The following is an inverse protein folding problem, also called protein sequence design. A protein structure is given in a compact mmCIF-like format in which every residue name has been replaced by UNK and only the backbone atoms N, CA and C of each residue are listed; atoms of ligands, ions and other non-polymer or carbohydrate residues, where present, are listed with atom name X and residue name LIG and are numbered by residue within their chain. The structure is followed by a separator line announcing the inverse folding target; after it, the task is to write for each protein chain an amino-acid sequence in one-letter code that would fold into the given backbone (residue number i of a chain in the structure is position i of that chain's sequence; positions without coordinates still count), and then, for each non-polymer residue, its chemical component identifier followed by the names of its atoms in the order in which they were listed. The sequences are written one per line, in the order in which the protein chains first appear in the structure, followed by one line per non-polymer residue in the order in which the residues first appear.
data_IF_332708874198
#
_entry.id   IF_332708874198
#
_cell.length_a   1.000
_cell.length_b   1.000
_cell.length_c   1.000
_cell.angle_alpha   90.00
_cell.angle_beta   90.00
_cell.angle_gamma   90.00
#
_symmetry.space_group_name_H-M   'P 1'
#
loop_
_entity.id
_entity.type
_entity.pdbx_description
1 polymer ?
#
# COMPACT_ATOMS: atom_id res chain seq x y z
N UNK A 1 -39.17 13.20 9.81
CA UNK A 1 -38.19 12.54 9.36
C UNK A 1 -38.26 11.07 8.67
N UNK A 2 -37.92 10.71 7.57
CA UNK A 2 -38.25 9.64 6.36
C UNK A 2 -37.55 8.28 7.31
N UNK A 3 -38.35 7.56 6.56
CA UNK A 3 -37.87 5.83 6.93
C UNK A 3 -36.44 5.77 7.25
N UNK A 4 -35.80 6.53 5.65
CA UNK A 4 -34.66 6.62 5.36
C UNK A 4 -33.13 7.23 6.24
N UNK A 5 -33.89 8.28 6.83
CA UNK A 5 -33.52 8.99 7.74
C UNK A 5 -33.12 8.05 9.36
N UNK A 6 -33.91 7.76 9.21
CA UNK A 6 -33.75 6.98 10.74
C UNK A 6 -33.40 5.65 10.46
N UNK A 7 -32.88 5.03 9.10
CA UNK A 7 -32.28 3.89 9.02
C UNK A 7 -30.67 4.14 9.01
N UNK A 8 -30.19 5.56 8.20
CA UNK A 8 -29.03 6.39 8.24
C UNK A 8 -28.63 6.63 9.77
N UNK A 9 -29.23 6.86 10.57
CA UNK A 9 -29.52 7.35 12.52
C UNK A 9 -28.70 5.59 12.74
N UNK A 10 -29.55 4.65 12.51
CA UNK A 10 -28.93 3.42 12.77
C UNK A 10 -27.86 2.14 12.30
N UNK A 11 -27.40 3.34 10.91
CA UNK A 11 -26.54 2.59 10.63
C UNK A 11 -25.11 3.19 11.03
N UNK A 12 -25.59 4.83 11.35
CA UNK A 12 -24.25 5.63 12.17
C UNK A 12 -23.87 5.23 13.53
N UNK A 13 -25.33 5.36 14.45
CA UNK A 13 -25.05 4.20 15.89
C UNK A 13 -24.24 3.04 15.49
N UNK A 14 -24.14 1.99 14.68
CA UNK A 14 -23.58 0.95 14.28
C UNK A 14 -22.17 1.12 13.72
N UNK A 15 -21.36 2.44 13.16
CA UNK A 15 -20.40 2.62 12.96
C UNK A 15 -20.70 2.52 11.18
N UNK A 16 -21.37 2.14 10.63
CA UNK A 16 -21.63 1.74 9.11
C UNK A 16 -22.12 3.28 8.31
N UNK A 17 -23.31 4.24 8.77
CA UNK A 17 -23.47 5.32 8.39
C UNK A 17 -23.56 5.88 6.71
N UNK A 18 -21.92 5.94 6.80
CA UNK A 18 -21.63 6.47 5.86
C UNK A 18 -20.56 4.75 4.58
N UNK A 19 -21.07 3.73 5.05
CA UNK A 19 -20.48 2.52 3.78
C UNK A 19 -21.48 2.78 2.65
N UNK A 20 -23.29 3.31 2.84
CA UNK A 20 -23.82 2.74 1.54
C UNK A 20 -24.41 3.99 1.07
N UNK A 21 -24.27 4.08 0.02
CA UNK A 21 -25.60 5.00 -0.95
C UNK A 21 -26.48 5.44 -1.16
N UNK A 22 -27.15 6.41 -1.09
CA UNK A 22 -28.46 6.52 -1.05
C UNK A 22 -29.16 5.60 -1.88
N UNK A 23 -29.01 4.92 -3.28
CA UNK A 23 -29.59 4.42 -4.10
C UNK A 23 -29.79 2.93 -3.21
N UNK A 24 -28.31 2.87 -2.50
CA UNK A 24 -28.23 1.51 -1.92
C UNK A 24 -29.06 0.85 -0.53
N UNK A 25 -29.69 2.59 0.18
CA UNK A 25 -30.06 2.33 1.26
C UNK A 25 -31.75 2.48 0.85
N UNK A 26 -31.93 3.23 -0.24
CA UNK A 26 -33.52 3.13 -1.35
C UNK A 26 -33.26 1.68 -1.52
N UNK A 27 -33.28 1.13 -1.98
CA UNK A 27 -33.31 -0.42 -2.62
C UNK A 27 -33.22 -1.36 -1.50
N UNK A 28 -32.70 -1.06 -0.18
CA UNK A 28 -32.85 -2.30 1.01
C UNK A 28 -34.57 -2.05 1.41
N UNK A 29 -34.61 -0.83 1.19
CA UNK A 29 -36.03 -0.51 2.08
C UNK A 29 -37.14 -0.73 1.05
N UNK A 30 -36.89 -0.56 -0.14
CA UNK A 30 -37.74 -1.62 -1.03
C UNK A 30 -37.76 -2.95 -1.01
N UNK A 31 -36.88 -3.38 -0.65
CA UNK A 31 -36.42 -4.88 -0.28
C UNK A 31 -37.09 -5.52 0.68
N UNK A 32 -37.14 -4.79 1.79
CA UNK A 32 -37.25 -5.81 2.84
C UNK A 32 -38.48 -6.42 3.57
N UNK A 33 -38.84 -6.72 2.59
CA UNK A 33 -39.98 -7.91 2.59
C UNK A 33 -39.33 -9.01 3.51
N UNK A 34 -39.27 -9.49 4.65
CA UNK A 34 -39.40 -10.64 5.88
C UNK A 34 -38.29 -10.99 6.28
N UNK A 35 -37.11 -10.95 5.89
CA UNK A 35 -35.83 -11.44 6.29
C UNK A 35 -35.03 -10.20 5.96
N UNK A 36 -33.79 -9.83 7.35
CA UNK A 36 -32.89 -8.95 6.92
C UNK A 36 -31.64 -9.18 6.10
N UNK A 37 -31.84 -8.54 5.31
CA UNK A 37 -30.63 -8.72 4.32
C UNK A 37 -29.38 -7.87 4.52
N UNK A 38 -28.29 -8.93 5.18
CA UNK A 38 -26.75 -8.37 4.94
C UNK A 38 -26.38 -7.95 4.01
N UNK A 39 -26.06 -6.52 4.47
CA UNK A 39 -25.62 -5.40 3.58
C UNK A 39 -23.73 -5.69 3.48
N UNK A 40 -23.41 -6.03 4.68
CA UNK A 40 -21.99 -6.40 4.44
C UNK A 40 -21.52 -6.07 6.26
N UNK A 41 -20.29 -6.41 6.04
CA UNK A 41 -19.69 -6.71 7.82
C UNK A 41 -18.59 -5.35 7.92
N UNK A 42 -18.28 -4.91 8.90
CA UNK A 42 -17.14 -4.06 9.12
C UNK A 42 -16.29 -4.50 9.65
N UNK A 43 -15.01 -4.49 8.75
CA UNK A 43 -13.83 -4.73 9.33
C UNK A 43 -12.92 -3.80 10.31
N UNK A 44 -11.99 -4.66 10.89
CA UNK A 44 -10.88 -3.93 11.60
C UNK A 44 -9.65 -4.24 10.75
N UNK A 45 -9.07 -2.81 10.86
CA UNK A 45 -7.88 -2.54 9.62
C UNK A 45 -6.66 -2.35 10.81
N UNK A 46 -5.53 -3.25 10.58
CA UNK A 46 -4.23 -3.12 11.46
C UNK A 46 -3.11 -2.72 10.24
N UNK A 47 -2.55 -2.14 10.26
CA UNK A 47 -1.03 -1.80 9.17
C UNK A 47 -0.01 -2.05 9.83
N UNK A 48 0.75 -2.66 9.61
CA UNK A 48 1.80 -2.93 10.32
C UNK A 48 1.91 -3.58 11.58
N UNK A 49 0.91 -4.44 11.79
CA UNK A 49 0.09 -4.77 13.44
C UNK A 49 -0.44 -3.41 13.39
N UNK A 50 -0.32 -2.12 14.07
CA UNK A 50 -1.27 -0.97 13.93
C UNK A 50 -2.22 -0.68 13.99
N UNK A 51 -3.56 -0.73 14.99
CA UNK A 51 -5.04 -0.27 14.19
C UNK A 51 -4.97 0.71 13.57
N UNK A 52 -5.93 1.06 12.68
CA UNK A 52 -6.54 2.18 11.98
C UNK A 52 -8.28 2.27 12.55
N UNK A 53 -8.21 3.51 12.66
CA UNK A 53 -9.37 4.46 13.38
C UNK A 53 -10.37 4.14 12.24
N UNK A 54 -10.24 3.98 10.74
CA UNK A 54 -11.07 3.85 10.22
C UNK A 54 -11.69 2.85 9.75
N UNK A 55 -12.86 2.05 9.50
CA UNK A 55 -12.93 0.88 9.30
C UNK A 55 -13.26 0.18 7.88
N UNK A 56 -12.77 -0.96 7.94
CA UNK A 56 -12.80 -1.61 6.56
C UNK A 56 -14.63 -2.09 5.84
N UNK A 57 -14.71 -2.56 5.44
CA UNK A 57 -16.43 -3.34 4.98
C UNK A 57 -16.38 -4.58 3.80
N UNK A 58 -16.67 -5.97 4.38
CA UNK A 58 -17.21 -6.71 3.62
C UNK A 58 -18.45 -6.17 2.76
N UNK A 59 -17.77 -6.57 1.38
CA UNK A 59 -19.23 -5.79 0.52
C UNK A 59 -19.18 -6.42 -0.93
N UNK A 60 -20.30 -7.54 -1.15
CA UNK A 60 -20.52 -8.47 -2.57
C UNK A 60 -19.00 -9.37 -1.95
N UNK A 61 -18.36 -10.26 -0.95
CA UNK A 61 -17.78 -11.06 -1.09
C UNK A 61 -16.40 -10.34 -0.66
N UNK A 62 -16.14 -9.66 -0.99
CA UNK A 62 -14.58 -8.94 -0.92
C UNK A 62 -14.50 -7.74 -0.05
N UNK A 63 -13.22 -7.94 1.14
CA UNK A 63 -12.86 -7.50 1.87
C UNK A 63 -12.38 -5.91 1.23
N UNK A 64 -12.61 -4.97 1.22
CA UNK A 64 -12.70 -3.48 1.22
C UNK A 64 -11.89 -2.59 2.42
N UNK A 65 -10.89 -2.20 2.57
CA UNK A 65 -10.18 -1.31 3.74
C UNK A 65 -9.75 0.42 3.16
N UNK A 66 -9.93 1.07 3.82
CA UNK A 66 -9.80 2.51 4.01
C UNK A 66 -8.43 2.70 2.89
N UNK A 67 -8.64 3.49 1.93
CA UNK A 67 -7.13 3.44 1.22
C UNK A 67 -6.33 5.05 1.47
N UNK A 68 -7.12 5.56 2.02
CA UNK A 68 -6.37 6.60 3.03
C UNK A 68 -5.37 6.42 3.76
N UNK A 69 -5.27 5.91 4.92
CA UNK A 69 -4.33 5.54 5.71
C UNK A 69 -3.32 4.66 4.66
N UNK A 70 -3.91 3.80 3.92
CA UNK A 70 -2.74 3.03 3.29
C UNK A 70 -1.53 3.79 2.45
N UNK A 71 -1.98 4.81 1.83
CA UNK A 71 -1.16 5.74 0.90
C UNK A 71 -0.47 6.34 1.78
N UNK A 72 -1.12 7.00 3.29
CA UNK A 72 -0.21 7.61 4.21
C UNK A 72 0.64 6.99 4.68
N UNK A 73 0.61 5.88 4.67
CA UNK A 73 1.60 5.01 5.77
C UNK A 73 2.81 4.39 4.75
N UNK A 74 2.10 4.24 3.32
CA UNK A 74 3.48 3.67 2.31
C UNK A 74 3.85 4.64 1.59
N UNK A 75 3.52 6.39 1.38
CA UNK A 75 4.09 7.13 0.61
C UNK A 75 2.92 7.28 -1.03
N UNK A 76 2.40 5.98 -0.89
CA UNK A 76 1.50 5.80 -1.97
C UNK A 76 0.72 7.36 -2.66
N UNK A 77 0.47 7.19 -3.84
CA UNK A 77 -0.53 8.32 -4.63
C UNK A 77 -1.87 8.11 -4.68
N UNK A 78 -2.89 8.76 -3.54
CA UNK A 78 -3.78 8.77 -4.19
C UNK A 78 -4.52 9.68 -5.52
N UNK A 79 -4.68 9.06 -6.31
CA UNK A 79 -5.11 9.76 -7.47
C UNK A 79 -7.16 9.72 -7.77
N UNK A 80 -7.21 10.53 -7.17
CA UNK A 80 -9.50 10.60 -7.19
C UNK A 80 -9.93 11.93 -9.08
N UNK A 81 -10.52 10.22 -9.34
CA UNK A 81 -11.39 10.68 -10.66
C UNK A 81 -12.72 10.46 -10.87
N UNK A 82 -13.18 11.42 -11.46
CA UNK A 82 -14.70 11.15 -11.24
C UNK A 82 -15.21 9.60 -11.73
N UNK A 83 -14.56 8.45 -12.03
CA UNK A 83 -15.09 7.11 -11.81
C UNK A 83 -15.03 6.08 -10.74
N UNK A 84 -13.95 7.21 -9.45
CA UNK A 84 -14.01 6.56 -8.16
C UNK A 84 -13.03 6.30 -7.95
N UNK A 85 -11.59 6.67 -8.42
CA UNK A 85 -10.34 6.89 -8.14
C UNK A 85 -9.59 5.58 -7.89
N UNK A 86 -7.88 5.83 -8.23
CA UNK A 86 -6.84 4.84 -7.99
C UNK A 86 -5.69 5.42 -7.13
N UNK A 87 -5.64 4.00 -6.28
CA UNK A 87 -4.27 3.99 -5.73
C UNK A 87 -3.35 3.40 -6.54
N UNK A 88 -2.19 4.85 -6.48
CA UNK A 88 -1.29 4.45 -7.09
C UNK A 88 0.32 4.57 -6.82
N UNK A 89 0.93 2.87 -6.64
CA UNK A 89 2.19 2.81 -6.10
C UNK A 89 2.95 2.07 -7.13
N UNK A 90 4.56 3.06 -7.33
CA UNK A 90 5.69 1.46 -7.94
C UNK A 90 5.12 1.79 -9.54
N UNK A 91 4.52 2.80 -9.81
CA UNK A 91 3.39 2.72 -11.40
C UNK A 91 3.02 1.96 -11.39
N UNK A 92 2.34 1.08 -10.40
CA UNK A 92 1.09 0.25 -10.56
C UNK A 92 -0.23 0.72 -9.89
N UNK A 93 -1.41 0.88 -10.73
CA UNK A 93 -2.24 1.03 -10.07
C UNK A 93 -3.58 0.29 -9.71
N UNK A 94 -4.17 0.82 -8.67
CA UNK A 94 -5.39 -0.02 -8.17
C UNK A 94 -6.62 1.03 -8.00
N UNK A 95 -7.99 -0.08 -8.65
CA UNK A 95 -9.11 0.55 -9.02
C UNK A 95 -9.40 0.79 -7.51
N UNK A 96 -9.90 2.24 -7.06
CA UNK A 96 -10.66 2.34 -5.48
C UNK A 96 -12.00 2.27 -5.86
N UNK A 97 -12.95 1.68 -4.98
CA UNK A 97 -14.45 1.89 -4.51
C UNK A 97 -14.63 3.20 -3.32
N UNK A 98 -15.49 4.06 -4.42
CA UNK A 98 -16.20 5.14 -3.74
C UNK A 98 -16.89 4.89 -2.49
N UNK A 99 -17.02 5.19 -1.43
CA UNK A 99 -18.22 5.12 -0.59
C UNK A 99 -18.36 6.62 0.22
N UNK A 100 -19.68 7.08 0.64
CA UNK A 100 -19.73 8.50 1.08
C UNK A 100 -18.37 8.47 2.30
N UNK A 101 -17.79 7.36 2.91
CA UNK A 101 -17.05 7.45 4.33
C UNK A 101 -15.85 7.48 3.16
N UNK A 102 -15.80 7.54 2.13
CA UNK A 102 -14.35 7.75 1.89
C UNK A 102 -14.11 6.67 0.43
N UNK A 103 -12.09 6.62 -0.03
CA UNK A 103 -12.12 5.52 -0.99
C UNK A 103 -11.99 4.56 -0.41
N UNK A 104 -11.60 3.43 -0.88
CA UNK A 104 -11.30 2.16 -0.35
C UNK A 104 -10.79 1.01 -1.48
N UNK A 105 -9.95 0.04 -0.90
CA UNK A 105 -9.50 -0.16 -1.49
C UNK A 105 -9.68 -2.08 -1.59
N UNK A 106 -9.61 -2.68 -2.62
CA UNK A 106 -9.56 -4.46 -2.35
C UNK A 106 -8.42 -4.53 -2.01
N UNK A 107 -8.46 -5.30 -0.69
CA UNK A 107 -7.61 -6.19 -0.07
C UNK A 107 -6.69 -7.00 -0.41
N UNK A 108 -6.85 -7.76 -1.43
CA UNK A 108 -6.33 -8.35 -2.03
C UNK A 108 -5.93 -8.09 -3.39
N UNK A 109 -6.47 -7.16 -3.98
CA UNK A 109 -5.50 -6.40 -4.84
C UNK A 109 -4.37 -5.83 -4.45
N UNK A 110 -3.89 -5.09 -3.25
CA UNK A 110 -3.10 -4.67 -2.48
C UNK A 110 -1.66 -5.65 -2.74
N UNK A 111 -2.06 -7.13 -2.01
CA UNK A 111 -1.20 -8.06 -2.41
C UNK A 111 -0.75 -8.37 -3.59
N UNK A 112 -1.85 -8.19 -4.60
CA UNK A 112 -1.58 -8.91 -5.63
C UNK A 112 -0.73 -7.74 -6.59
N UNK A 113 -1.14 -6.74 -6.07
CA UNK A 113 -0.62 -5.22 -7.44
C UNK A 113 0.63 -4.64 -7.02
N UNK A 114 0.34 -4.38 -5.75
CA UNK A 114 1.50 -3.81 -4.72
C UNK A 114 2.24 -4.52 -4.22
N UNK A 115 2.13 -5.75 -3.69
CA UNK A 115 3.06 -7.06 -3.63
C UNK A 115 3.46 -6.34 -1.76
N UNK A 116 1.90 -6.00 -1.10
CA UNK A 116 1.83 -5.87 0.46
C UNK A 116 1.42 -7.64 1.01
N UNK A 117 1.87 -8.07 1.84
CA UNK A 117 1.50 -8.96 3.04
C UNK A 117 0.09 -9.09 3.02
N UNK A 118 -1.51 -9.27 3.15
CA UNK A 118 -2.29 -9.19 3.42
C UNK A 118 -3.20 -10.45 3.84
N UNK A 119 -3.59 -10.74 4.96
CA UNK A 119 -4.52 -11.53 5.48
C UNK A 119 -6.12 -11.17 5.86
N UNK A 120 -7.29 -11.83 5.83
CA UNK A 120 -8.39 -11.61 6.41
C UNK A 120 -8.35 -12.58 7.55
N UNK A 121 -8.98 -12.55 8.39
CA UNK A 121 -9.07 -13.33 10.16
C UNK A 121 -11.01 -13.41 9.88
N UNK A 122 -11.48 -14.36 9.63
CA UNK A 122 -12.91 -13.58 9.69
C UNK A 122 -14.05 -14.45 10.93
N UNK A 123 -13.06 -15.09 11.88
CA UNK A 123 -13.71 -14.76 13.74
C UNK A 123 -13.71 -13.57 14.42
N UNK A 124 -12.66 -12.74 13.79
CA UNK A 124 -12.46 -11.17 14.54
C UNK A 124 -12.65 -10.61 13.05
N UNK A 125 -12.82 -10.49 12.18
CA UNK A 125 -13.12 -9.66 11.03
C UNK A 125 -12.46 -8.42 11.34
N UNK A 126 -11.12 -8.79 10.80
CA UNK A 126 -10.04 -8.13 10.82
C UNK A 126 -8.67 -8.04 9.56
N UNK A 127 -8.84 -7.34 8.72
CA UNK A 127 -8.24 -7.30 8.39
C UNK A 127 -6.22 -6.75 8.48
N UNK A 128 -5.27 -7.59 7.75
CA UNK A 128 -4.12 -7.14 8.41
C UNK A 128 -3.21 -6.79 7.07
N UNK A 129 -2.60 -6.17 7.05
CA UNK A 129 -1.73 -5.18 5.35
C UNK A 129 -0.54 -5.54 6.16
N UNK A 130 0.55 -5.38 5.97
CA UNK A 130 1.70 -5.90 6.49
C UNK A 130 2.74 -5.46 5.13
N UNK A 131 3.88 -4.64 5.71
CA UNK A 131 4.79 -3.93 4.66
C UNK A 131 6.32 -3.62 5.26
N UNK A 132 7.19 -3.88 4.79
CA UNK A 132 8.62 -3.07 5.28
C UNK A 132 8.31 -1.70 4.79
N UNK A 133 8.42 -0.94 5.31
CA UNK A 133 9.23 0.70 5.76
C UNK A 133 10.04 0.74 5.26
N UNK A 134 10.74 1.58 3.99
CA UNK A 134 12.29 2.23 4.28
C UNK A 134 12.58 3.38 4.14
N UNK A 135 13.45 3.56 4.79
CA UNK A 135 13.94 5.20 5.39
C UNK A 135 15.32 5.12 4.71
N UNK A 136 15.13 6.55 3.80
CA UNK A 136 16.86 6.51 3.31
C UNK A 136 17.03 8.02 3.95
N UNK A 137 18.24 7.76 4.64
CA UNK A 137 18.63 9.10 5.70
C UNK A 137 17.18 9.55 6.71
N UNK A 138 16.67 9.05 7.02
CA UNK A 138 15.44 9.53 7.76
C UNK A 138 14.42 9.70 7.36
N UNK A 139 13.88 9.86 6.13
CA UNK A 139 13.35 10.33 5.09
C UNK A 139 12.68 8.86 4.53
N UNK A 140 11.21 8.84 4.48
CA UNK A 140 10.42 7.87 4.29
C UNK A 140 10.77 7.78 2.69
N UNK A 141 11.52 6.40 2.18
CA UNK A 141 11.52 6.29 0.77
C UNK A 141 10.35 5.83 -0.32
N UNK A 142 9.55 6.20 -0.57
CA UNK A 142 9.00 6.03 -1.70
C UNK A 142 8.99 5.10 -2.38
N UNK A 143 8.29 3.88 -2.88
CA UNK A 143 8.64 3.04 -3.74
C UNK A 143 8.73 1.44 -3.33
N UNK A 144 8.31 1.13 -1.67
CA UNK A 144 8.12 0.00 -0.90
C UNK A 144 9.65 -1.17 -1.76
N UNK A 145 9.35 -2.69 -0.92
CA UNK A 145 9.67 -3.56 -1.41
C UNK A 145 9.36 -4.75 -1.63
N UNK A 146 9.77 -5.42 -2.53
CA UNK A 146 9.15 -6.78 -3.28
C UNK A 146 10.30 -7.52 -2.85
N UNK A 147 9.60 -8.87 -2.79
CA UNK A 147 10.17 -10.10 -2.43
C UNK A 147 10.55 -11.14 -3.67
N UNK A 148 11.50 -10.95 -4.34
CA UNK A 148 11.79 -11.63 -5.85
C UNK A 148 12.71 -12.95 -5.65
N UNK A 149 12.79 -13.63 -6.27
CA UNK A 149 13.51 -15.11 -5.53
C UNK A 149 13.82 -15.05 -4.47
N UNK A 150 12.56 -15.13 -3.18
CA UNK A 150 12.77 -15.18 -1.78
C UNK A 150 13.84 -14.00 -1.55
N UNK A 151 14.40 -13.07 -2.05
CA UNK A 151 15.45 -12.12 -1.40
C UNK A 151 14.34 -10.87 -1.38
N UNK A 152 14.24 -10.19 -0.13
CA UNK A 152 13.78 -8.47 -0.10
C UNK A 152 14.58 -8.04 -0.58
N UNK A 153 13.84 -7.11 -2.01
CA UNK A 153 14.57 -6.19 -2.70
C UNK A 153 14.10 -5.13 -2.81
N UNK A 154 14.95 -3.88 -2.98
CA UNK A 154 14.27 -2.83 -3.43
C UNK A 154 14.57 -2.13 -5.05
N UNK A 155 13.54 -0.70 -5.67
CA UNK A 155 13.37 -0.30 -6.93
C UNK A 155 15.04 0.08 -6.80
N UNK A 156 15.88 -0.15 -7.45
CA UNK A 156 17.16 0.43 -7.71
C UNK A 156 17.30 1.94 -8.40
N UNK A 157 16.24 2.26 -8.93
CA UNK A 157 15.82 3.72 -9.89
C UNK A 157 15.49 4.54 -8.13
N UNK A 158 14.15 4.73 -7.43
CA UNK A 158 14.06 4.88 -6.09
C UNK A 158 14.98 5.08 -5.34
N UNK A 159 16.16 4.16 -4.72
CA UNK A 159 17.15 4.24 -4.25
C UNK A 159 18.20 5.28 -4.47
N UNK A 160 18.15 5.10 -5.92
CA UNK A 160 19.50 6.33 -6.58
C UNK A 160 19.18 7.25 -6.87
N UNK A 161 18.05 7.74 -6.87
CA UNK A 161 17.25 9.20 -7.09
C UNK A 161 17.63 9.59 -5.66
N UNK A 162 17.26 9.12 -4.57
CA UNK A 162 17.18 8.98 -2.73
C UNK A 162 18.57 9.75 -2.93
N UNK A 163 19.62 9.13 -3.39
CA UNK A 163 21.03 9.11 -3.30
C UNK A 163 22.08 10.47 -4.08
N UNK A 164 20.81 10.96 -4.90
CA UNK A 164 21.38 11.53 -5.50
C UNK A 164 22.97 11.13 -6.99
N UNK A 165 22.45 9.61 -7.28
CA UNK A 165 22.84 8.87 -8.31
C UNK A 165 22.30 8.56 -8.77
N UNK A 166 22.94 8.56 -10.29
CA UNK A 166 22.56 8.24 -11.72
C UNK A 166 22.70 6.78 -11.84
N UNK A 167 21.38 6.26 -12.48
CA UNK A 167 21.25 5.08 -13.16
C UNK A 167 21.60 5.12 -14.45
N UNK A 168 22.74 4.34 -15.35
CA UNK A 168 23.40 3.51 -16.50
C UNK A 168 22.40 2.68 -16.73
N UNK A 169 21.51 2.34 -17.39
CA UNK A 169 21.13 1.11 -18.02
C UNK A 169 20.91 1.12 -19.10
N UNK A 170 21.64 -0.77 -19.39
CA UNK A 170 21.73 -1.33 -20.92
C UNK A 170 20.91 -2.07 -21.16
N UNK A 171 19.43 -1.53 -22.03
CA UNK A 171 18.52 -2.42 -22.04
C UNK A 171 18.99 -3.64 -23.19
N UNK A 172 20.06 -3.82 -23.90
CA UNK A 172 20.22 -5.18 -24.35
C UNK A 172 20.67 -6.00 -24.05
N UNK A 173 21.32 -5.72 -22.82
CA UNK A 173 22.15 -6.21 -21.66
C UNK A 173 21.60 -6.91 -20.92
N UNK A 174 20.67 -6.08 -20.14
CA UNK A 174 20.24 -6.20 -18.56
C UNK A 174 20.81 -5.94 -18.05
N UNK A 175 21.44 -4.86 -17.75
CA UNK A 175 22.37 -4.48 -17.09
C UNK A 175 22.73 -3.56 -16.67
N UNK A 176 22.72 -3.08 -15.56
CA UNK A 176 22.50 -1.98 -15.13
C UNK A 176 23.98 -1.18 -14.11
N UNK A 177 24.31 0.21 -14.42
CA UNK A 177 25.57 0.61 -14.33
C UNK A 177 25.19 1.96 -13.32
N UNK A 178 26.53 1.99 -12.39
CA UNK A 178 26.44 3.23 -11.59
C UNK A 178 27.47 3.35 -11.56
N UNK A 179 28.54 4.82 -11.96
CA UNK A 179 29.47 5.61 -12.17
C UNK A 179 30.69 4.66 -13.21
N UNK A 180 30.00 3.77 -14.19
CA UNK A 180 30.36 2.93 -14.95
C UNK A 180 30.74 1.11 -14.54
N UNK A 181 30.10 1.53 -12.83
CA UNK A 181 30.49 0.02 -12.24
C UNK A 181 29.04 -0.84 -13.05
N UNK A 182 29.48 -2.05 -12.95
CA UNK A 182 28.07 -2.75 -13.18
C UNK A 182 27.53 -3.33 -11.97
N UNK A 183 26.32 -3.68 -11.74
CA UNK A 183 25.60 -3.61 -10.39
C UNK A 183 25.09 -5.00 -10.59
N UNK A 184 25.00 -6.20 -9.99
CA UNK A 184 24.22 -7.06 -9.81
C UNK A 184 22.48 -6.62 -9.68
N UNK A 185 21.27 -6.87 -10.68
CA UNK A 185 19.98 -6.07 -10.31
C UNK A 185 19.62 -7.49 -10.70
N UNK A 186 18.19 -8.03 -9.64
CA UNK A 186 16.67 -8.80 -9.97
C UNK A 186 15.65 -7.64 -10.93
N UNK A 187 15.74 -8.30 -12.22
CA UNK A 187 14.43 -7.72 -13.08
C UNK A 187 13.39 -7.81 -12.43
N UNK A 188 12.33 -7.10 -11.96
CA UNK A 188 10.77 -7.64 -11.94
C UNK A 188 10.30 -6.52 -12.95
N UNK A 189 9.34 -6.86 -13.76
CA UNK A 189 8.28 -6.32 -14.72
C UNK A 189 9.04 -5.16 -15.34
N UNK A 190 10.16 -5.45 -15.48
CA UNK A 190 10.86 -4.52 -16.27
C UNK A 190 11.94 -3.03 -15.55
N UNK A 191 11.31 -3.68 -13.62
CA UNK A 191 12.11 -2.38 -13.25
C UNK A 191 13.41 -3.50 -12.96
N UNK A 192 14.29 -3.00 -12.18
CA UNK A 192 15.57 -3.02 -11.87
C UNK A 192 15.72 -3.02 -10.06
N UNK A 193 15.47 -4.44 -9.18
CA UNK A 193 15.48 -4.45 -7.81
C UNK A 193 17.05 -4.25 -7.60
N UNK A 194 17.68 -4.01 -6.08
CA UNK A 194 18.48 -4.27 -6.02
C UNK A 194 18.35 -5.28 -4.46
N UNK A 195 19.13 -6.36 -4.16
CA UNK A 195 18.71 -6.98 -3.22
C UNK A 195 19.21 -6.53 -1.91
N UNK A 196 18.78 -6.57 -0.73
CA UNK A 196 19.02 -5.79 0.57
C UNK A 196 20.13 -5.84 0.61
N UNK A 197 20.87 -7.76 0.89
CA UNK A 197 22.30 -8.27 1.28
C UNK A 197 22.79 -7.47 0.57
N UNK A 198 23.03 -6.96 -0.31
CA UNK A 198 23.30 -5.71 -1.53
C UNK A 198 24.01 -4.41 -1.48
N UNK A 199 23.09 -4.14 -1.03
CA UNK A 199 22.66 -2.59 -1.29
C UNK A 199 24.24 -1.75 -0.45
N UNK A 200 24.73 -2.41 0.51
CA UNK A 200 25.92 -1.90 1.49
C UNK A 200 27.11 -1.89 0.59
N UNK A 201 27.51 -2.87 -0.26
CA UNK A 201 28.61 -3.68 -1.11
C UNK A 201 28.26 -3.10 -2.52
N UNK A 202 26.89 -2.66 -3.11
CA UNK A 202 27.02 -1.94 -4.52
C UNK A 202 26.68 -0.69 -4.24
N UNK A 203 26.43 -0.33 -3.09
CA UNK A 203 25.97 1.43 -3.00
C UNK A 203 27.19 2.25 -1.77
N UNK A 204 27.46 1.40 -1.25
CA UNK A 204 28.26 2.20 0.06
C UNK A 204 27.31 2.15 1.12
N UNK A 205 26.40 1.87 1.22
CA UNK A 205 25.37 2.69 2.18
C UNK A 205 25.35 1.38 3.55
N UNK A 206 24.89 2.05 4.83
CA UNK A 206 25.06 1.68 5.64
C UNK A 206 22.94 1.02 5.71
N UNK A 207 22.87 -0.55 5.90
CA UNK A 207 21.48 -1.10 6.12
C UNK A 207 21.48 -1.25 7.50
N UNK A 208 20.25 -1.43 7.61
CA UNK A 208 19.79 -1.97 9.13
C UNK A 208 18.40 -2.28 9.06
N UNK A 209 17.85 -3.76 9.49
CA UNK A 209 16.84 -4.01 8.72
C UNK A 209 16.66 -4.39 10.70
N UNK A 210 15.28 -3.38 11.17
CA UNK A 210 14.32 -4.32 12.42
C UNK A 210 13.17 -4.89 12.12
N UNK A 211 13.32 -6.53 12.10
CA UNK A 211 12.31 -7.26 11.07
C UNK A 211 10.70 -7.37 12.24
N UNK A 212 11.28 -6.77 13.13
CA UNK A 212 9.82 -6.84 14.26
C UNK A 212 9.08 -5.72 13.78
N UNK A 213 9.54 -4.74 13.38
CA UNK A 213 9.15 -3.18 13.38
C UNK A 213 8.44 -3.22 11.59
N UNK A 214 8.92 -3.98 11.09
CA UNK A 214 9.29 -3.91 9.50
C UNK A 214 10.07 -2.71 8.81
N UNK A 215 10.48 -2.39 9.45
CA UNK A 215 11.67 -0.82 9.27
C UNK A 215 12.86 -1.60 8.22
N UNK A 216 13.23 -0.62 7.48
CA UNK A 216 14.61 -1.04 6.42
C UNK A 216 15.08 0.33 7.39
N UNK A 217 16.36 0.86 7.41
CA UNK A 217 16.82 1.97 7.31
C UNK A 217 17.94 1.98 6.78
N UNK A 218 18.40 3.11 5.84
CA UNK A 218 19.81 2.92 4.69
C UNK A 218 19.97 4.71 5.19
N UNK A 219 21.68 4.61 5.35
CA UNK A 219 22.06 5.50 5.65
C UNK A 219 23.45 5.64 4.32
N UNK A 220 23.04 6.71 3.66
CA UNK A 220 24.31 7.16 2.86
C UNK A 220 25.15 8.48 3.32
N UNK A 221 26.30 8.43 3.84
CA UNK A 221 27.42 9.49 3.60
C UNK A 221 27.87 9.39 2.28
N UNK A 222 27.74 10.64 1.77
CA UNK A 222 28.40 11.05 0.36
C UNK A 222 29.74 11.42 1.03
N UNK A 223 30.77 10.80 0.17
CA UNK A 223 32.09 11.06 0.28
C UNK A 223 32.42 12.51 -0.10
N UNK A 224 32.70 13.31 0.46
CA UNK A 224 33.09 14.84 -0.05
C UNK A 224 34.83 14.86 -0.01
N UNK A 225 34.70 14.26 -1.17
CA UNK A 225 35.83 14.17 -2.01
C UNK A 225 36.64 15.82 -2.25
N UNK A 226 36.46 16.13 -0.85
CA UNK A 226 36.97 17.46 -0.81
C UNK A 226 36.90 18.41 0.37
N UNK A 227 38.37 18.48 1.01
CA UNK A 227 39.03 19.13 1.99
C UNK A 227 39.84 18.54 3.15
N UNK A 228 41.11 19.44 2.75
CA UNK A 228 41.57 21.17 2.21
C UNK A 228 42.13 20.67 1.17
#
# INVERSE_FOLDING_TARGET
TGTADRFREQLAGAGAGDLLTDPEIEQLLRGAGEKPQSIGKLVEVRLNSSPVTAKGVVYKDTVYIPAAPIAQATGALLVVNNGGGTLEWQGKTVPLMRRPAGLYVGLWALQEILGMECAFDENTNTAFVEFVRVFFNGKLLPGGTQVIEGNLALPLPALLEAAGLKLETNADKGSCRIGGREIPVLMYEGVPYLPVNRIQDELDMFVHYDRQARILQLTYIPFIAGGP
#
